data_IF_154643935282
#
_entry.id   IF_154643935282
#
_cell.length_a   1.000
_cell.length_b   1.000
_cell.length_c   1.000
_cell.angle_alpha   90.00
_cell.angle_beta   90.00
_cell.angle_gamma   90.00
#
_symmetry.space_group_name_H-M   'P 1'
#
loop_
_entity.id
_entity.type
_entity.pdbx_description
1 polymer ?
#
# COMPACT_ATOMS: atom_id res chain seq x y z
N UNK A 1 -28.24 37.49 6.59
CA UNK A 1 -26.88 36.28 7.22
C UNK A 1 -25.68 36.50 6.10
N UNK A 2 -24.77 37.08 6.80
CA UNK A 2 -23.24 37.12 5.86
C UNK A 2 -23.13 35.72 5.51
N UNK A 3 -23.14 35.51 3.88
CA UNK A 3 -21.78 34.34 3.87
C UNK A 3 -20.64 35.00 4.18
N UNK A 4 -19.82 34.94 4.64
CA UNK A 4 -17.98 35.13 5.08
C UNK A 4 -18.04 33.94 4.30
N UNK A 5 -17.54 34.30 2.96
CA UNK A 5 -16.78 33.42 2.39
C UNK A 5 -15.02 33.49 2.68
N UNK A 6 -14.94 31.91 3.40
CA UNK A 6 -13.50 31.47 3.79
C UNK A 6 -12.57 31.31 2.55
N UNK A 7 -12.41 32.34 2.09
CA UNK A 7 -11.25 32.58 0.85
C UNK A 7 -9.41 32.02 1.72
N UNK A 8 -9.54 31.07 1.30
CA UNK A 8 -7.98 30.68 1.59
C UNK A 8 -6.90 31.10 1.40
N UNK A 9 -7.02 32.05 2.45
CA UNK A 9 -5.20 33.58 1.77
C UNK A 9 -3.96 32.79 2.11
N UNK A 10 -3.26 32.64 0.67
CA UNK A 10 -2.10 32.12 0.69
C UNK A 10 -1.35 32.97 1.46
N UNK A 11 -0.67 31.98 2.28
CA UNK A 11 1.14 32.51 3.45
C UNK A 11 1.46 32.89 2.69
N UNK A 12 1.74 34.28 3.34
CA UNK A 12 2.72 35.21 2.60
C UNK A 12 4.35 34.51 2.75
N UNK A 13 4.94 35.07 2.23
CA UNK A 13 6.68 34.10 1.95
C UNK A 13 7.21 34.06 3.52
N UNK A 14 6.86 35.71 4.41
CA UNK A 14 7.60 35.89 5.67
C UNK A 14 6.53 34.95 6.28
N UNK A 15 5.70 34.35 6.14
CA UNK A 15 4.84 33.19 7.25
C UNK A 15 5.41 32.32 6.97
N UNK A 16 6.18 31.52 5.95
CA UNK A 16 6.14 30.16 5.81
C UNK A 16 7.62 29.21 7.01
N UNK A 17 6.83 28.58 7.34
CA UNK A 17 8.55 27.91 8.57
C UNK A 17 8.82 26.80 7.77
N UNK A 18 10.40 27.64 7.71
CA UNK A 18 11.43 27.04 6.79
C UNK A 18 11.60 25.81 7.20
N UNK A 19 12.65 24.36 6.89
CA UNK A 19 13.28 23.32 7.56
C UNK A 19 14.49 23.86 7.98
N UNK A 20 14.49 23.47 9.84
CA UNK A 20 15.30 23.49 10.24
C UNK A 20 16.91 22.53 9.70
N UNK A 21 18.00 22.74 9.53
CA UNK A 21 19.11 22.51 8.94
C UNK A 21 19.62 21.43 10.44
N UNK A 22 19.14 20.51 10.48
CA UNK A 22 19.56 19.67 11.02
C UNK A 22 20.40 18.30 10.72
N UNK A 23 21.41 17.71 11.51
CA UNK A 23 22.02 16.60 11.09
C UNK A 23 20.88 15.40 11.08
N UNK A 24 21.11 14.25 10.17
CA UNK A 24 20.29 13.30 10.01
C UNK A 24 20.74 12.43 11.60
N UNK A 25 20.17 11.83 12.57
CA UNK A 25 20.73 11.19 13.48
C UNK A 25 21.07 9.52 13.32
N UNK A 26 22.31 9.45 13.03
CA UNK A 26 22.64 8.19 13.01
C UNK A 26 22.39 6.77 12.96
N UNK A 27 21.71 7.04 14.42
CA UNK A 27 21.52 5.99 14.69
C UNK A 27 19.37 5.11 14.51
N UNK A 28 19.21 6.08 13.27
CA UNK A 28 17.84 5.56 12.30
C UNK A 28 17.71 5.19 11.17
N UNK A 29 19.20 4.10 10.97
CA UNK A 29 19.48 3.44 10.08
C UNK A 29 19.75 1.93 10.04
N UNK A 30 18.18 1.26 10.15
CA UNK A 30 18.45 -0.10 10.84
C UNK A 30 18.47 -0.42 8.88
N UNK A 31 19.55 -1.09 9.01
CA UNK A 31 19.76 -1.64 6.90
C UNK A 31 18.92 -3.05 7.09
N UNK A 32 18.13 -3.10 6.05
CA UNK A 32 17.54 -3.98 5.86
C UNK A 32 18.23 -5.41 6.03
N UNK A 33 17.77 -6.56 6.76
CA UNK A 33 18.79 -7.76 6.74
C UNK A 33 18.16 -8.57 5.84
N UNK A 34 18.70 -9.31 4.91
CA UNK A 34 18.62 -10.18 3.91
C UNK A 34 18.36 -11.20 4.49
N UNK A 35 17.07 -11.84 4.08
CA UNK A 35 16.41 -13.48 4.67
C UNK A 35 17.59 -14.73 4.47
N UNK A 36 17.73 -15.29 5.99
CA UNK A 36 18.19 -16.51 4.97
C UNK A 36 17.04 -17.43 4.33
N UNK A 37 17.49 -17.56 3.23
CA UNK A 37 16.40 -18.36 2.27
C UNK A 37 16.35 -19.96 2.25
N UNK A 38 14.87 -20.71 2.80
CA UNK A 38 14.76 -21.48 3.05
C UNK A 38 15.21 -22.72 1.76
N UNK A 39 15.93 -22.02 0.85
CA UNK A 39 15.93 -22.85 -0.23
C UNK A 39 16.87 -21.64 -1.30
N UNK A 40 17.92 -22.60 -1.97
CA UNK A 40 18.77 -21.42 -2.86
C UNK A 40 17.55 -21.10 -4.47
N UNK A 41 17.51 -20.08 -4.14
CA UNK A 41 16.85 -19.43 -5.49
C UNK A 41 17.11 -20.09 -6.81
N UNK A 42 18.67 -20.05 -6.67
CA UNK A 42 18.87 -20.63 -8.18
C UNK A 42 19.25 -22.07 -8.48
N UNK A 43 19.26 -23.00 -7.26
CA UNK A 43 19.04 -24.07 -7.04
C UNK A 43 17.43 -24.92 -7.54
N UNK A 44 16.73 -25.00 -8.01
CA UNK A 44 16.23 -26.00 -9.11
C UNK A 44 15.39 -25.77 -10.18
N UNK A 45 15.17 -26.20 -11.50
CA UNK A 45 14.10 -26.21 -12.54
C UNK A 45 12.73 -26.87 -12.13
N UNK A 46 11.88 -25.46 -12.92
CA UNK A 46 10.56 -26.21 -12.70
C UNK A 46 10.78 -27.40 -13.68
N UNK A 47 9.69 -28.31 -13.13
CA UNK A 47 9.38 -29.72 -13.40
C UNK A 47 9.32 -29.12 -15.03
N UNK A 48 9.83 -29.57 -15.95
CA UNK A 48 9.31 -29.78 -17.55
C UNK A 48 8.02 -30.62 -17.89
N UNK A 49 7.38 -31.17 -17.10
CA UNK A 49 6.32 -31.77 -17.12
C UNK A 49 5.27 -31.10 -15.95
N UNK A 50 4.56 -30.01 -16.23
CA UNK A 50 3.64 -29.85 -15.22
C UNK A 50 2.52 -30.91 -14.43
N UNK A 51 2.63 -31.07 -13.16
CA UNK A 51 1.49 -31.36 -12.49
C UNK A 51 0.34 -30.98 -12.42
N UNK A 52 -0.76 -31.66 -12.58
CA UNK A 52 -2.36 -31.93 -12.41
C UNK A 52 -2.37 -30.64 -11.20
N UNK A 53 -2.75 -29.52 -11.86
CA UNK A 53 -3.52 -28.16 -11.19
C UNK A 53 -4.08 -28.99 -9.69
N UNK A 54 -3.70 -28.53 -8.40
CA UNK A 54 -4.42 -28.98 -7.30
C UNK A 54 -4.75 -27.56 -7.09
N UNK A 55 -6.05 -27.42 -6.96
CA UNK A 55 -6.69 -26.18 -6.16
C UNK A 55 -6.27 -26.20 -4.91
N UNK A 56 -5.70 -24.73 -4.32
CA UNK A 56 -5.25 -24.47 -2.91
C UNK A 56 -6.73 -23.53 -2.33
N UNK A 57 -6.31 -23.24 -1.11
CA UNK A 57 -6.72 -22.13 -0.28
C UNK A 57 -6.86 -21.16 -1.42
N UNK A 58 -5.76 -20.44 -1.51
CA UNK A 58 -5.79 -18.84 -2.46
C UNK A 58 -6.11 -19.05 -3.90
N UNK A 59 -5.53 -20.25 -4.50
CA UNK A 59 -5.18 -20.21 -6.01
C UNK A 59 -6.67 -21.55 -6.68
N UNK A 60 -7.44 -20.86 -6.87
CA UNK A 60 -8.86 -20.66 -7.16
C UNK A 60 -8.76 -21.10 -8.89
N UNK A 61 -9.58 -21.88 -9.47
CA UNK A 61 -9.73 -21.88 -11.26
C UNK A 61 -10.56 -20.57 -11.40
N UNK A 62 -10.89 -19.69 -11.07
CA UNK A 62 -11.78 -18.27 -11.05
C UNK A 62 -10.33 -17.01 -11.28
N UNK A 63 -9.67 -17.27 -9.79
CA UNK A 63 -8.33 -16.20 -9.60
C UNK A 63 -7.43 -16.57 -10.76
N UNK A 64 -7.14 -17.37 -11.04
CA UNK A 64 -6.38 -18.12 -12.37
C UNK A 64 -6.78 -18.11 -13.59
N UNK A 65 -7.99 -17.58 -14.00
CA UNK A 65 -8.96 -16.97 -14.84
C UNK A 65 -8.47 -15.68 -15.37
N UNK A 66 -8.59 -14.26 -13.99
CA UNK A 66 -8.21 -13.47 -13.79
C UNK A 66 -7.00 -12.97 -14.55
N UNK A 67 -5.99 -13.80 -14.27
CA UNK A 67 -4.30 -13.47 -14.40
C UNK A 67 -4.21 -13.54 -16.10
N UNK A 68 -3.84 -12.59 -16.25
CA UNK A 68 -3.45 -12.01 -17.89
C UNK A 68 -2.31 -12.44 -17.93
N UNK A 69 -1.96 -13.49 -18.74
CA UNK A 69 -0.95 -14.32 -18.86
C UNK A 69 -0.48 -13.73 -20.30
N UNK A 70 -1.01 -12.73 -21.37
CA UNK A 70 -0.91 -11.79 -22.69
C UNK A 70 -1.64 -12.34 -23.64
N UNK A 71 -1.84 -11.93 -25.28
CA UNK A 71 -2.75 -11.53 -25.85
C UNK A 71 -2.85 -13.50 -26.35
N UNK A 72 -3.90 -13.77 -26.85
CA UNK A 72 -4.17 -15.06 -27.02
C UNK A 72 -3.21 -15.61 -28.25
N UNK A 73 -2.54 -16.70 -28.16
CA UNK A 73 -1.80 -17.30 -28.86
C UNK A 73 -0.01 -17.05 -28.53
N UNK A 74 0.15 -16.05 -27.46
CA UNK A 74 1.01 -15.55 -27.12
C UNK A 74 1.87 -16.86 -26.28
N UNK A 75 1.43 -17.54 -26.06
CA UNK A 75 2.35 -18.52 -25.39
C UNK A 75 1.34 -20.00 -25.63
N UNK A 76 1.81 -21.05 -25.66
CA UNK A 76 1.30 -22.40 -25.75
C UNK A 76 0.82 -23.17 -24.64
N UNK A 77 -0.27 -23.99 -24.56
CA UNK A 77 -1.60 -24.50 -23.44
C UNK A 77 -0.05 -24.56 -22.33
N UNK A 78 0.79 -25.41 -22.75
CA UNK A 78 1.90 -25.74 -22.05
C UNK A 78 2.80 -25.29 -21.15
N UNK A 79 2.77 -24.09 -21.52
CA UNK A 79 3.52 -22.92 -21.07
C UNK A 79 2.31 -22.15 -19.79
N UNK A 80 1.16 -22.17 -20.35
CA UNK A 80 -0.08 -21.54 -20.28
C UNK A 80 0.12 -22.15 -18.55
N UNK A 81 0.39 -24.09 -18.61
CA UNK A 81 -0.04 -24.49 -17.66
C UNK A 81 1.14 -24.75 -16.98
N UNK A 82 2.38 -24.33 -17.23
CA UNK A 82 3.63 -24.79 -16.40
C UNK A 82 3.28 -23.15 -15.49
N UNK A 83 3.03 -22.23 -16.10
CA UNK A 83 3.00 -20.39 -15.31
C UNK A 83 1.66 -21.05 -13.81
N UNK A 84 0.65 -21.60 -14.52
CA UNK A 84 -0.10 -21.77 -13.19
C UNK A 84 0.27 -21.93 -12.44
N UNK A 85 1.09 -23.71 -12.22
CA UNK A 85 1.77 -24.41 -11.55
C UNK A 85 2.68 -23.68 -10.64
N UNK A 86 3.37 -22.71 -11.48
CA UNK A 86 4.54 -21.53 -10.79
C UNK A 86 3.67 -20.82 -9.33
N UNK A 87 2.32 -20.42 -10.12
CA UNK A 87 1.86 -19.48 -9.44
C UNK A 87 1.36 -20.54 -8.27
N UNK A 88 1.00 -21.79 -8.14
CA UNK A 88 0.14 -22.59 -7.40
C UNK A 88 1.33 -22.96 -5.91
N UNK A 89 2.83 -23.12 -6.85
CA UNK A 89 3.88 -23.32 -6.29
C UNK A 89 4.27 -22.24 -4.88
N UNK A 90 4.28 -21.25 -5.81
CA UNK A 90 4.60 -20.01 -5.04
C UNK A 90 3.13 -18.94 -4.60
N UNK A 91 2.12 -19.68 -4.44
CA UNK A 91 0.69 -18.85 -4.02
C UNK A 91 0.84 -17.56 -2.31
N UNK A 92 2.18 -18.46 -1.64
CA UNK A 92 2.02 -17.57 -0.96
C UNK A 92 2.79 -15.70 -1.08
N UNK A 93 3.84 -16.39 -2.16
CA UNK A 93 4.06 -14.25 -2.70
C UNK A 93 3.34 -13.81 -3.40
N UNK A 94 2.11 -14.22 -3.88
CA UNK A 94 1.33 -13.95 -4.70
C UNK A 94 -0.13 -13.20 -3.95
N UNK A 95 -0.66 -11.70 -3.73
CA UNK A 95 -1.91 -11.43 -3.47
C UNK A 95 -2.62 -11.34 -4.64
N UNK A 96 -3.85 -11.87 -4.50
CA UNK A 96 -5.20 -11.72 -5.57
C UNK A 96 -6.04 -10.51 -5.28
N UNK A 97 -5.71 -10.46 -3.81
CA UNK A 97 -7.02 -8.68 -3.07
C UNK A 97 -5.80 -8.03 -2.05
N UNK A 98 -6.40 -6.79 -1.60
CA UNK A 98 -5.22 -6.03 -0.97
C UNK A 98 -5.68 -6.50 0.40
N UNK A 99 -6.62 -7.84 1.23
CA UNK A 99 -6.41 -8.28 2.37
C UNK A 99 -4.92 -8.91 2.05
N UNK A 100 -4.90 -9.91 1.11
CA UNK A 100 -3.48 -10.43 1.12
C UNK A 100 -2.12 -9.93 1.13
N UNK A 101 -2.09 -8.57 0.89
CA UNK A 101 -1.28 -8.20 1.20
C UNK A 101 -0.29 -8.12 2.45
N UNK A 102 0.83 -8.60 1.77
CA UNK A 102 1.75 -8.97 3.35
C UNK A 102 2.57 -7.19 3.47
N UNK A 103 2.32 -7.31 4.91
CA UNK A 103 3.60 -6.41 5.53
C UNK A 103 5.25 -7.07 5.23
N UNK A 104 6.00 -5.98 5.71
CA UNK A 104 7.61 -6.33 6.06
C UNK A 104 7.59 -6.98 6.93
N UNK A 105 8.12 -8.06 7.39
CA UNK A 105 8.23 -8.86 8.68
C UNK A 105 9.36 -8.03 9.60
N UNK A 106 9.81 -7.88 10.36
CA UNK A 106 10.12 -7.64 11.64
C UNK A 106 11.77 -7.87 11.47
N UNK A 107 11.48 -9.09 11.46
CA UNK A 107 12.64 -9.32 11.02
C UNK A 107 13.43 -9.23 9.89
N UNK A 108 13.26 -8.62 9.04
CA UNK A 108 14.25 -8.10 7.47
C UNK A 108 14.22 -7.03 8.11
N UNK A 109 13.63 -6.12 8.70
CA UNK A 109 13.25 -4.30 8.45
C UNK A 109 12.73 -3.85 10.12
N UNK A 110 13.08 -3.09 11.29
CA UNK A 110 12.37 -2.33 12.00
C UNK A 110 11.86 -1.65 11.63
N UNK A 111 10.41 -1.38 12.11
CA UNK A 111 10.10 -0.30 12.07
C UNK A 111 10.63 1.27 12.01
N UNK A 112 10.40 2.31 10.91
CA UNK A 112 11.17 3.45 10.51
C UNK A 112 10.93 4.32 11.69
N UNK A 113 11.29 4.83 12.66
CA UNK A 113 11.55 6.10 13.51
C UNK A 113 12.08 7.50 12.90
N UNK A 114 10.92 8.43 12.35
CA UNK A 114 10.79 9.20 12.09
C UNK A 114 11.77 10.49 13.19
N UNK A 115 12.75 11.14 12.40
CA UNK A 115 13.76 11.77 13.09
C UNK A 115 12.47 13.03 13.92
N UNK A 116 12.39 13.59 14.84
CA UNK A 116 11.59 14.79 15.20
C UNK A 116 12.54 15.56 16.26
N UNK A 117 12.61 17.02 16.07
CA UNK A 117 13.13 18.28 17.06
C UNK A 117 12.36 18.29 17.77
N UNK A 118 12.89 19.45 19.16
CA UNK A 118 11.86 19.80 20.22
C UNK A 118 10.69 20.97 19.59
N UNK A 119 9.56 20.44 19.04
CA UNK A 119 8.50 21.19 18.73
C UNK A 119 7.07 21.09 19.45
N UNK A 120 5.50 21.73 18.96
CA UNK A 120 4.57 21.42 19.33
C UNK A 120 4.00 20.96 18.86
N UNK A 121 3.25 19.42 19.05
CA UNK A 121 2.55 18.72 17.95
C UNK A 121 1.56 19.57 17.36
N UNK A 122 1.07 19.45 15.94
CA UNK A 122 -0.03 20.14 15.26
C UNK A 122 -1.19 19.86 15.14
N UNK A 123 -2.07 20.41 16.01
CA UNK A 123 -3.40 19.74 15.70
C UNK A 123 -3.81 21.15 14.08
N UNK A 124 -4.39 20.28 13.74
CA UNK A 124 -5.09 21.34 12.58
C UNK A 124 -6.70 21.18 12.04
N UNK A 125 -7.42 21.89 12.26
CA UNK A 125 -9.14 21.48 12.04
C UNK A 125 -8.72 20.56 10.74
N UNK A 126 -10.10 19.44 10.77
CA UNK A 126 -9.97 19.01 9.46
C UNK A 126 -10.72 19.53 8.09
N UNK A 127 -10.46 19.60 7.04
CA UNK A 127 -11.44 19.95 5.81
C UNK A 127 -12.69 19.62 5.77
N UNK A 128 -13.53 20.04 5.45
CA UNK A 128 -15.35 19.26 5.94
C UNK A 128 -15.26 18.80 4.21
N UNK A 129 -15.08 17.08 4.09
CA UNK A 129 -15.52 16.67 2.58
C UNK A 129 -16.84 16.96 1.99
N UNK A 130 -16.59 16.81 1.30
CA UNK A 130 -17.67 17.48 0.03
C UNK A 130 -19.13 16.24 0.12
N UNK A 131 -20.42 16.31 0.32
CA UNK A 131 -21.24 15.32 0.15
C UNK A 131 -21.20 14.23 -0.85
N UNK A 132 -20.86 14.85 -1.89
CA UNK A 132 -21.19 14.05 -3.23
C UNK A 132 -20.16 12.92 -3.04
N UNK A 133 -18.34 12.96 -2.53
CA UNK A 133 -17.62 11.75 -2.51
C UNK A 133 -17.76 11.10 -1.05
N UNK A 134 -18.24 11.96 -0.39
CA UNK A 134 -18.43 10.98 1.20
C UNK A 134 -18.68 9.72 1.27
N UNK A 135 -19.39 9.24 0.38
CA UNK A 135 -20.09 7.85 0.89
C UNK A 135 -18.42 6.50 0.18
N UNK A 136 -17.58 7.56 -1.15
CA UNK A 136 -16.73 7.08 -1.37
C UNK A 136 -15.47 6.73 -0.75
N UNK A 137 -15.53 8.09 -0.12
CA UNK A 137 -14.44 8.31 0.82
C UNK A 137 -14.33 7.49 1.89
N UNK A 138 -15.72 7.71 2.93
CA UNK A 138 -15.77 6.49 3.95
C UNK A 138 -15.58 4.91 3.57
N UNK A 139 -15.73 4.40 2.60
CA UNK A 139 -15.41 3.31 2.36
C UNK A 139 -14.07 2.83 2.03
N UNK A 140 -13.61 3.92 1.18
CA UNK A 140 -12.15 3.43 1.42
C UNK A 140 -11.07 3.75 2.84
N UNK A 141 -11.95 4.48 3.48
CA UNK A 141 -11.36 4.25 4.61
C UNK A 141 -11.22 2.92 5.44
N UNK A 142 -12.50 2.35 5.50
CA UNK A 142 -12.80 1.14 6.05
C UNK A 142 -11.94 0.33 5.52
N UNK A 143 -11.92 0.29 3.94
CA UNK A 143 -11.07 -0.92 3.33
C UNK A 143 -9.67 -0.89 3.70
N UNK A 144 -8.90 0.52 4.00
CA UNK A 144 -7.66 0.93 4.79
C UNK A 144 -7.66 0.22 6.00
N UNK A 145 -8.40 0.53 6.85
CA UNK A 145 -8.80 -0.23 8.10
C UNK A 145 -8.98 -1.87 7.77
N UNK A 146 -9.89 -2.41 7.47
CA UNK A 146 -9.76 -3.84 6.70
C UNK A 146 -8.36 -3.89 6.69
N UNK A 147 -7.77 -3.61 5.51
CA UNK A 147 -6.11 -4.07 4.95
C UNK A 147 -5.44 -3.64 5.86
N UNK A 148 -5.74 -2.83 7.41
CA UNK A 148 -4.36 -2.92 8.58
C UNK A 148 -3.54 -1.52 8.03
N UNK A 149 -3.64 -1.08 6.99
CA UNK A 149 -2.61 0.24 6.71
C UNK A 149 -3.05 1.18 7.40
N UNK A 150 -4.20 1.24 7.87
CA UNK A 150 -4.43 2.18 9.04
C UNK A 150 -5.01 1.79 9.96
N UNK A 151 -4.80 2.45 11.47
CA UNK A 151 -5.70 1.82 12.42
C UNK A 151 -5.84 3.43 13.11
N UNK A 152 -7.22 2.97 14.48
CA UNK A 152 -7.27 4.19 14.89
C UNK A 152 -6.32 4.53 16.25
N UNK A 153 -6.15 6.16 16.16
CA UNK A 153 -4.93 5.94 17.23
C UNK A 153 -5.60 7.81 17.97
N UNK A 154 -5.01 7.65 18.99
CA UNK A 154 -5.56 9.06 20.02
C UNK A 154 -4.18 9.93 20.08
N UNK A 155 -3.73 10.48 18.97
CA UNK A 155 -2.76 10.82 18.57
C UNK A 155 -2.87 12.84 19.21
N UNK A 156 -1.75 12.90 19.74
CA UNK A 156 -1.38 14.83 19.94
C UNK A 156 -1.41 15.54 18.32
N UNK A 157 -1.32 14.73 17.15
CA UNK A 157 -1.06 15.15 15.96
C UNK A 157 -2.43 14.80 15.36
N UNK A 158 -2.57 15.98 14.33
CA UNK A 158 -3.87 15.82 13.49
C UNK A 158 -3.35 16.77 12.41
N UNK A 159 -3.47 16.62 11.02
CA UNK A 159 -3.37 16.96 9.57
C UNK A 159 -4.46 17.16 8.84
N UNK A 160 -4.87 17.92 7.90
CA UNK A 160 -6.47 17.62 7.75
C UNK A 160 -6.15 16.57 6.18
N UNK A 161 -7.04 15.95 5.84
CA UNK A 161 -7.02 14.99 4.83
C UNK A 161 -7.91 15.84 3.64
N UNK A 162 -7.53 15.92 2.22
CA UNK A 162 -8.53 16.41 1.21
C UNK A 162 -8.87 15.04 0.65
N UNK A 163 -9.46 14.95 0.25
CA UNK A 163 -10.00 13.83 -0.71
C UNK A 163 -9.70 14.39 -2.59
N UNK A 164 -9.72 13.57 -3.41
CA UNK A 164 -9.28 14.11 -4.60
C UNK A 164 -9.75 12.59 -5.40
N UNK A 165 -10.51 12.91 -6.31
CA UNK A 165 -11.34 12.17 -7.68
C UNK A 165 -10.71 12.19 -8.66
N UNK A 166 -10.14 10.79 -8.54
CA UNK A 166 -9.04 10.48 -9.89
C UNK A 166 -10.16 10.49 -11.19
N UNK A 167 -9.28 10.60 -12.55
CA UNK A 167 -9.48 10.17 -13.64
C UNK A 167 -10.13 8.55 -13.86
N UNK A 168 -9.16 8.02 -13.94
CA UNK A 168 -10.05 6.48 -13.25
C UNK A 168 -10.35 6.52 -12.15
N UNK A 169 -11.73 5.91 -12.05
CA UNK A 169 -12.75 5.87 -11.13
C UNK A 169 -12.86 5.02 -9.53
N UNK A 170 -11.72 5.13 -9.50
CA UNK A 170 -11.08 5.19 -7.67
C UNK A 170 -10.37 6.60 -7.29
N UNK A 171 -11.30 6.66 -6.49
CA UNK A 171 -10.66 7.95 -5.12
C UNK A 171 -9.92 7.45 -4.27
N UNK A 172 -8.59 7.64 -4.89
CA UNK A 172 -7.45 7.66 -3.88
C UNK A 172 -7.23 8.88 -2.72
N UNK A 173 -7.11 8.41 -1.24
CA UNK A 173 -6.72 9.42 -0.27
C UNK A 173 -5.67 9.43 -0.22
N UNK A 174 -4.99 10.48 0.09
CA UNK A 174 -3.51 11.19 0.18
C UNK A 174 -3.55 11.28 1.48
N UNK A 175 -2.46 10.93 2.66
CA UNK A 175 -2.16 11.33 4.23
C UNK A 175 -2.00 12.85 4.12
#
# INVERSE_FOLDING_TARGET
MDHQILAATYKSVLKKVRPVNEPMPQDLKPHLKRPSFSRDPYERPLSPSPTILQETFKVTHERLQAVNVGPPGWLSNEEINLIKNVITLREKAIAFCEEESGLLKHSYGQPYKIPVIPHEPWQKKPIPTPKSILPQFTESISERIRTRIYEQSTSSYTSPIFSVAKSNWETQNFP
#
